data_IF_593721840430
#
_entry.id   IF_593721840430
#
_cell.length_a   1.000
_cell.length_b   1.000
_cell.length_c   1.000
_cell.angle_alpha   90.00
_cell.angle_beta   90.00
_cell.angle_gamma   90.00
#
_symmetry.space_group_name_H-M   'P 1'
#
loop_
_entity.id
_entity.type
_entity.pdbx_description
1 polymer ?
#
# COMPACT_ATOMS: atom_id res chain seq x y z
N UNK A 1 12.56 0.28 5.40
CA UNK A 1 11.55 0.65 4.28
C UNK A 1 10.45 1.52 5.98
N UNK A 2 9.49 2.38 4.53
CA UNK A 2 8.85 3.47 5.47
C UNK A 2 7.09 2.86 5.47
N UNK A 3 6.05 3.03 6.49
CA UNK A 3 5.05 2.71 6.60
C UNK A 3 4.38 3.94 7.42
N UNK A 4 3.06 4.13 6.41
CA UNK A 4 2.24 5.25 6.47
C UNK A 4 0.77 4.86 7.37
N UNK A 5 0.45 5.06 8.04
CA UNK A 5 -0.19 4.16 8.97
C UNK A 5 -1.56 5.65 9.63
N UNK A 6 -2.41 4.92 8.91
CA UNK A 6 -3.58 6.29 9.11
C UNK A 6 -4.99 5.68 9.71
N UNK A 7 -5.30 6.37 10.61
CA UNK A 7 -6.57 6.12 11.78
C UNK A 7 -7.63 6.97 11.68
N UNK A 8 -8.28 6.58 10.46
CA UNK A 8 -9.80 7.61 10.16
C UNK A 8 -10.55 7.80 11.15
N UNK A 9 -10.68 7.37 12.08
CA UNK A 9 -11.94 7.66 13.65
C UNK A 9 -11.62 9.06 14.25
N UNK A 10 -9.95 9.07 14.31
CA UNK A 10 -9.56 10.13 14.59
C UNK A 10 -9.26 11.30 13.46
N UNK A 11 -8.80 11.32 12.59
CA UNK A 11 -7.92 11.56 11.03
C UNK A 11 -6.43 11.50 11.74
N UNK A 12 -5.69 11.06 12.40
CA UNK A 12 -4.53 10.71 12.34
C UNK A 12 -3.86 10.11 11.88
N UNK A 13 -2.72 10.43 10.92
CA UNK A 13 -1.69 9.51 10.52
C UNK A 13 -0.29 9.52 10.87
N UNK A 14 0.32 8.93 10.97
CA UNK A 14 1.77 8.45 11.78
C UNK A 14 2.58 7.87 10.69
N UNK A 15 3.50 8.36 10.68
CA UNK A 15 4.82 7.69 9.36
C UNK A 15 5.98 6.92 10.50
N UNK A 16 6.10 5.72 10.11
CA UNK A 16 6.98 5.45 11.00
C UNK A 16 8.28 4.45 9.67
N UNK A 17 9.56 4.60 10.55
CA UNK A 17 10.70 4.18 9.56
C UNK A 17 11.34 3.00 9.98
N UNK A 18 11.32 1.33 9.22
CA UNK A 18 10.89 0.31 10.42
C UNK A 18 12.16 -0.32 9.24
N UNK A 19 13.51 -0.40 9.81
CA UNK A 19 14.50 -1.25 9.28
C UNK A 19 14.72 -2.93 9.43
N UNK A 20 13.98 -3.62 10.17
CA UNK A 20 14.05 -4.83 10.91
C UNK A 20 12.96 -5.36 10.20
N UNK A 21 13.80 -6.37 9.00
CA UNK A 21 12.72 -6.78 7.56
C UNK A 21 11.67 -8.08 8.65
N UNK A 22 12.49 -8.61 9.64
CA UNK A 22 11.61 -9.16 10.54
C UNK A 22 10.07 -9.31 10.61
N UNK A 23 9.65 -7.81 11.00
CA UNK A 23 8.66 -7.02 11.52
C UNK A 23 8.15 -7.01 10.35
N UNK A 24 8.19 -7.02 9.04
CA UNK A 24 7.84 -6.52 7.50
C UNK A 24 7.07 -7.41 6.91
N UNK A 25 7.88 -8.49 7.34
CA UNK A 25 7.47 -9.83 6.63
C UNK A 25 5.94 -10.55 6.57
N UNK A 26 5.43 -10.02 7.72
CA UNK A 26 3.98 -10.24 7.75
C UNK A 26 2.99 -9.30 6.68
N UNK A 27 3.92 -8.74 6.44
CA UNK A 27 3.40 -7.59 4.77
C UNK A 27 3.13 -8.39 3.81
N UNK A 28 4.61 -9.08 3.45
CA UNK A 28 4.91 -9.74 2.31
C UNK A 28 3.41 -10.95 1.67
N UNK A 29 3.83 -10.58 0.29
CA UNK A 29 2.99 -11.74 -0.16
C UNK A 29 1.28 -11.82 0.31
N UNK A 30 1.15 -10.23 0.79
CA UNK A 30 -0.12 -10.22 0.88
C UNK A 30 -0.88 -8.97 -0.32
N UNK A 31 -2.00 -8.96 -0.59
CA UNK A 31 -2.45 -8.00 -1.73
C UNK A 31 -3.00 -6.67 -0.77
N UNK A 32 -3.21 -5.63 -1.83
CA UNK A 32 -4.36 -4.35 -0.92
C UNK A 32 -5.24 -5.33 -0.75
N UNK A 33 -6.20 -4.32 0.66
CA UNK A 33 -7.22 -4.28 1.21
C UNK A 33 -7.24 -5.77 1.98
N UNK A 34 -6.17 -6.37 1.98
CA UNK A 34 -6.15 -7.66 2.86
C UNK A 34 -5.73 -6.78 4.24
N UNK A 35 -6.22 -7.49 5.64
CA UNK A 35 -6.32 -7.12 7.07
C UNK A 35 -4.94 -8.46 7.49
N UNK A 36 -4.10 -7.69 8.41
CA UNK A 36 -2.89 -8.01 8.84
C UNK A 36 -2.70 -7.66 10.23
N UNK A 37 -2.63 -8.56 11.36
CA UNK A 37 -2.26 -7.98 12.41
C UNK A 37 -1.12 -7.33 12.67
N UNK A 38 -0.87 -6.08 13.24
CA UNK A 38 -0.10 -5.23 13.43
C UNK A 38 1.01 -5.74 14.47
N UNK A 39 0.97 -6.68 15.31
CA UNK A 39 1.99 -7.51 16.79
C UNK A 39 3.01 -7.29 15.98
N UNK A 40 3.65 -7.89 14.92
CA UNK A 40 5.33 -8.05 14.58
C UNK A 40 5.88 -6.35 14.43
N UNK A 41 5.19 -5.43 14.95
CA UNK A 41 5.67 -3.92 14.40
C UNK A 41 6.33 -3.12 15.51
N UNK A 42 5.79 -4.05 16.73
CA UNK A 42 6.05 -4.01 18.21
C UNK A 42 4.71 -4.14 19.26
N UNK A 43 5.16 -3.95 20.65
CA UNK A 43 4.57 -3.72 21.56
C UNK A 43 3.38 -2.80 21.54
N UNK A 44 3.62 -1.66 21.12
CA UNK A 44 2.81 -0.21 20.60
C UNK A 44 1.87 -0.59 19.78
N UNK A 45 1.84 -1.76 18.71
CA UNK A 45 0.99 -1.88 17.84
C UNK A 45 0.43 -3.46 17.83
N UNK A 46 0.32 -3.58 19.48
CA UNK A 46 -0.37 -5.26 20.04
C UNK A 46 -1.31 -5.15 19.79
N UNK A 47 -2.16 -5.92 19.11
CA UNK A 47 -3.80 -6.25 19.39
C UNK A 47 -4.33 -5.12 17.85
N UNK A 48 -3.79 -4.33 17.46
CA UNK A 48 -4.17 -3.60 16.16
C UNK A 48 -4.25 -4.30 15.03
N UNK A 49 -5.36 -4.15 13.84
CA UNK A 49 -5.40 -4.89 12.87
C UNK A 49 -5.54 -3.45 11.64
N UNK A 50 -4.68 -3.69 11.32
CA UNK A 50 -4.01 -2.89 9.75
C UNK A 50 -4.77 -3.78 8.34
N UNK A 51 -5.40 -2.85 7.30
CA UNK A 51 -5.84 -3.03 6.20
C UNK A 51 -4.49 -1.93 5.32
N UNK A 52 -4.13 -3.31 4.38
CA UNK A 52 -3.12 -2.85 3.04
C UNK A 52 -4.25 -1.33 2.54
N UNK A 53 -4.17 -0.39 2.28
CA UNK A 53 -4.72 0.28 1.54
C UNK A 53 -3.86 0.80 0.15
N UNK A 54 -2.57 0.89 -0.18
CA UNK A 54 -1.90 0.99 -1.22
C UNK A 54 -0.62 1.08 -0.85
N UNK A 55 0.22 1.97 -1.67
CA UNK A 55 1.61 1.87 -1.37
C UNK A 55 2.44 2.40 -2.75
N UNK A 56 3.82 2.83 -2.49
CA UNK A 56 4.70 2.70 -3.57
C UNK A 56 5.73 2.19 -3.96
N UNK A 57 6.32 2.05 -5.34
CA UNK A 57 7.70 1.36 -5.26
C UNK A 57 8.81 2.41 -5.53
N UNK A 58 10.32 1.98 -5.11
CA UNK A 58 11.34 2.60 -4.78
C UNK A 58 11.47 3.99 -5.96
N UNK A 59 10.69 3.66 -6.89
CA UNK A 59 10.59 4.68 -7.82
C UNK A 59 9.41 5.77 -8.29
N UNK A 60 8.84 5.61 -7.05
CA UNK A 60 8.02 6.48 -7.06
C UNK A 60 6.42 5.73 -7.70
N UNK A 61 6.17 4.52 -8.25
CA UNK A 61 4.75 4.27 -9.15
C UNK A 61 4.26 3.49 -8.14
N UNK A 62 2.75 3.87 -8.58
CA UNK A 62 2.07 3.37 -7.04
C UNK A 62 1.06 2.67 -7.30
N UNK A 63 0.89 1.76 -6.49
CA UNK A 63 0.24 0.20 -6.44
C UNK A 63 -1.23 0.23 -7.04
N UNK A 64 -1.81 -0.33 -7.74
CA UNK A 64 -3.12 -0.82 -8.57
C UNK A 64 -3.57 -1.52 -8.22
N UNK A 65 -5.02 -1.68 -7.25
CA UNK A 65 -5.52 -2.83 -7.01
C UNK A 65 -6.32 -3.14 -8.29
N UNK A 66 -6.44 -4.52 -7.92
CA UNK A 66 -7.28 -5.72 -8.91
C UNK A 66 -5.65 -6.05 -10.02
N UNK A 67 -4.36 -5.72 -9.86
CA UNK A 67 -3.28 -5.98 -11.20
C UNK A 67 -2.18 -7.09 -9.99
N UNK A 68 -2.96 -8.41 -9.93
CA UNK A 68 -2.19 -9.55 -9.53
C UNK A 68 -1.00 -9.96 -9.69
N UNK A 69 0.05 -8.53 -9.78
CA UNK A 69 1.52 -8.76 -9.92
C UNK A 69 2.17 -8.64 -8.35
N UNK A 70 3.22 -9.02 -8.05
CA UNK A 70 4.24 -8.07 -7.77
C UNK A 70 4.76 -7.01 -8.72
N UNK A 71 5.20 -7.76 -9.82
CA UNK A 71 6.04 -6.50 -10.18
C UNK A 71 5.36 -5.35 -11.32
N UNK A 72 5.98 -4.30 -11.74
CA UNK A 72 4.98 -3.20 -12.38
C UNK A 72 4.71 -3.65 -14.20
N UNK A 73 3.41 -3.04 -14.60
CA UNK A 73 2.99 -3.86 -15.68
C UNK A 73 2.30 -2.36 -16.23
N UNK A 74 2.43 -2.13 -17.72
CA UNK A 74 1.91 -1.07 -18.37
C UNK A 74 0.40 -1.54 -18.93
N UNK A 75 -0.64 -0.33 -18.12
CA UNK A 75 -1.47 -0.63 -18.93
C UNK A 75 -2.26 0.76 -19.23
N UNK A 76 -2.91 0.38 -20.22
CA UNK A 76 -4.10 1.25 -20.74
C UNK A 76 -4.75 2.23 -20.07
N UNK A 77 -4.87 3.21 -19.77
CA UNK A 77 -5.29 3.67 -18.87
C UNK A 77 -6.38 5.10 -19.06
N UNK A 78 -7.89 4.91 -18.55
CA UNK A 78 -9.24 6.05 -19.18
C UNK A 78 -9.30 6.40 -18.02
N UNK A 79 -10.00 8.08 -18.28
CA UNK A 79 -10.86 8.48 -17.08
C UNK A 79 -11.43 7.18 -16.39
N UNK A 80 -11.35 7.96 -14.91
CA UNK A 80 -11.90 7.12 -14.12
C UNK A 80 -10.56 5.79 -13.29
N UNK A 81 -10.23 5.32 -14.04
CA UNK A 81 -8.80 4.82 -13.29
C UNK A 81 -8.21 5.24 -12.44
N UNK A 82 -7.49 4.89 -11.45
CA UNK A 82 -6.56 4.89 -10.08
C UNK A 82 -5.37 5.13 -10.91
N UNK A 83 -4.52 5.99 -10.27
CA UNK A 83 -2.67 6.14 -10.84
C UNK A 83 -3.02 6.95 -12.51
N UNK A 84 -4.39 7.58 -12.76
CA UNK A 84 -4.28 8.56 -13.88
C UNK A 84 -5.39 9.86 -13.77
N UNK A 85 -4.69 10.56 -14.19
CA UNK A 85 -5.92 12.20 -14.46
C UNK A 85 -5.45 12.50 -15.70
N UNK A 86 -6.76 12.08 -16.91
CA UNK A 86 -6.70 12.75 -18.36
C UNK A 86 -6.74 14.40 -18.37
N UNK A 87 -5.81 14.47 -19.19
CA UNK A 87 -5.70 16.23 -19.71
C UNK A 87 -6.92 16.28 -20.64
N UNK A 88 -7.10 15.71 -21.41
CA UNK A 88 -8.31 15.80 -22.59
C UNK A 88 -9.57 14.49 -22.13
N UNK A 89 -10.72 14.98 -22.61
CA UNK A 89 -12.09 14.70 -22.88
C UNK A 89 -11.38 13.05 -23.50
N UNK A 90 -11.80 12.00 -23.42
CA UNK A 90 -11.52 10.34 -24.46
C UNK A 90 -10.00 9.88 -24.56
N UNK A 91 -9.36 10.78 -23.80
CA UNK A 91 -7.85 10.45 -23.73
C UNK A 91 -7.73 9.25 -22.85
N UNK A 92 -6.51 8.12 -23.72
CA UNK A 92 -6.49 7.21 -22.94
C UNK A 92 -4.73 7.12 -22.82
N UNK A 93 -3.82 6.27 -22.07
CA UNK A 93 -2.43 6.75 -21.45
C UNK A 93 -1.83 5.35 -21.27
N UNK A 94 -1.21 4.98 -22.34
CA UNK A 94 -0.36 4.05 -21.86
C UNK A 94 0.69 3.73 -20.61
N UNK A 95 0.45 4.06 -19.41
CA UNK A 95 1.18 4.16 -17.78
C UNK A 95 1.91 2.73 -17.25
N UNK A 96 2.94 3.00 -16.76
CA UNK A 96 3.28 1.55 -15.74
C UNK A 96 2.29 1.63 -14.35
N UNK A 97 2.39 0.84 -14.01
CA UNK A 97 1.83 0.91 -12.56
C UNK A 97 2.37 -0.47 -11.53
N UNK A 98 2.39 -0.03 -10.50
CA UNK A 98 2.49 -1.30 -9.96
C UNK A 98 1.73 -2.63 -9.25
N UNK A 99 1.92 -3.61 -9.49
CA UNK A 99 0.55 -4.67 -8.93
C UNK A 99 0.07 -4.49 -7.50
N UNK A 100 -0.57 -5.04 -6.67
CA UNK A 100 -1.16 -4.89 -5.91
C UNK A 100 -0.24 -6.07 -4.81
N UNK A 101 0.16 -6.62 -5.21
CA UNK A 101 1.11 -7.32 -3.89
C UNK A 101 2.07 -6.79 -3.56
N UNK A 102 2.31 -6.89 -2.38
CA UNK A 102 3.64 -6.63 -1.66
C UNK A 102 4.93 -7.30 -1.94
N UNK A 103 6.12 -6.90 -1.67
CA UNK A 103 7.19 -7.62 -1.70
C UNK A 103 8.17 -6.91 -0.96
N UNK A 104 9.63 -7.14 -0.99
CA UNK A 104 10.31 -6.72 0.10
C UNK A 104 11.42 -5.71 -0.90
N UNK A 105 11.38 -6.47 -2.38
CA UNK A 105 12.24 -6.13 -3.29
C UNK A 105 11.92 -4.60 -3.72
N UNK A 106 11.10 -3.87 -3.70
CA UNK A 106 10.46 -3.00 -4.49
C UNK A 106 9.69 -2.08 -3.60
N UNK A 107 9.00 -2.07 -2.35
CA UNK A 107 8.51 -1.01 -1.64
C UNK A 107 9.31 0.08 -1.06
N UNK A 108 9.05 0.91 -1.64
CA UNK A 108 9.55 2.46 -0.90
C UNK A 108 9.09 2.58 0.38
N UNK A 109 7.69 2.68 0.36
CA UNK A 109 6.66 2.99 1.49
C UNK A 109 5.17 2.30 1.50
N UNK A 110 4.37 1.74 2.21
CA UNK A 110 3.42 0.92 2.45
C UNK A 110 2.38 1.78 2.75
N UNK A 111 1.13 1.62 2.86
CA UNK A 111 0.12 2.77 3.18
C UNK A 111 -0.94 1.60 3.62
N UNK A 112 -1.38 1.92 5.48
CA UNK A 112 -1.77 1.02 6.47
C UNK A 112 -2.96 1.55 6.75
N UNK A 113 -3.95 1.11 6.70
CA UNK A 113 -5.44 1.47 7.90
C UNK A 113 -5.93 0.96 8.55
N UNK A 114 -6.07 1.53 9.85
CA UNK A 114 -6.59 1.10 10.82
C UNK A 114 -8.00 0.49 10.67
N UNK A 115 -8.50 -0.32 10.89
CA UNK A 115 -9.88 -0.62 10.67
C UNK A 115 -10.70 -0.69 12.23
N UNK A 116 -9.59 -0.64 13.28
CA UNK A 116 -10.52 -0.78 14.67
C UNK A 116 -9.22 -0.58 15.15
N UNK A 117 -10.11 0.15 16.74
CA UNK A 117 -9.07 -0.14 18.35
C UNK A 117 -9.06 -1.78 18.73
N UNK A 118 -7.69 -2.10 19.36
CA UNK A 118 -7.70 -3.23 20.30
C UNK A 118 -9.02 -2.31 21.52
N UNK A 119 -9.74 -4.01 21.64
CA UNK A 119 -10.38 -3.31 22.82
C UNK A 119 -9.53 -3.73 23.91
#
# INVERSE_FOLDING_TARGET
>A
MKLNISFPATGCQKLIEVDDERKLRTFYEKRMATEVAADSLGEEWKGYVVRISGGNDKQGFPMKQGVLTHGRVRLLLSKGHSCYRPRRTGERKRKSVRGCITSSEYNSWLCLKINGSPD
#
